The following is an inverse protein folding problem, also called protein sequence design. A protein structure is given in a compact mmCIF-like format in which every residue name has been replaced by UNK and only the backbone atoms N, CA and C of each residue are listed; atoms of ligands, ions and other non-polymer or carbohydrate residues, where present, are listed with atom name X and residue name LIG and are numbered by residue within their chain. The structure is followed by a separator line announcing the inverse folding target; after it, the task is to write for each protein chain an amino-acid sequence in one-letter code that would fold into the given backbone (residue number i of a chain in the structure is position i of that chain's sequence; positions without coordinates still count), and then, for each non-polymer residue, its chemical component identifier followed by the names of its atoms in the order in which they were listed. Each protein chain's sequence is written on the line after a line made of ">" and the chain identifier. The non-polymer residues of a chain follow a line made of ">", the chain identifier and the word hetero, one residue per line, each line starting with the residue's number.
data_IF_811506106818
#
_entry.id   IF_811506106818
#
_cell.length_a   1.000
_cell.length_b   1.000
_cell.length_c   1.000
_cell.angle_alpha   90.00
_cell.angle_beta   90.00
_cell.angle_gamma   90.00
#
_symmetry.space_group_name_H-M   'P 1'
#
loop_
_entity.id
_entity.type
_entity.pdbx_description
1 polymer ?
#
# COMPACT_ATOMS: atom_id res chain seq x y z
N UNK A 1 -24.20 13.12 2.23
CA UNK A 1 -23.49 11.66 1.39
C UNK A 1 -23.16 10.92 1.33
N UNK A 2 -24.01 9.75 0.87
CA UNK A 2 -24.92 8.80 0.72
C UNK A 2 -23.34 7.37 1.41
N UNK A 3 -23.03 6.78 2.03
CA UNK A 3 -21.94 5.68 2.11
C UNK A 3 -22.43 4.93 1.29
N UNK A 4 -22.02 4.77 -0.04
CA UNK A 4 -22.24 3.46 -0.83
C UNK A 4 -21.69 2.55 0.04
N UNK A 5 -22.22 1.31 0.22
CA UNK A 5 -21.22 0.07 0.77
C UNK A 5 -20.49 -0.32 -0.49
N UNK A 6 -19.15 -0.73 0.25
CA UNK A 6 -18.10 -0.89 -1.02
C UNK A 6 -18.78 -2.40 -1.55
N UNK A 7 -18.57 -2.36 -3.09
CA UNK A 7 -18.75 -3.27 -3.62
C UNK A 7 -17.54 -4.43 -4.35
N UNK A 8 -16.35 -3.54 -4.06
CA UNK A 8 -14.90 -3.90 -4.49
C UNK A 8 -14.88 -5.21 -4.39
N UNK A 9 -14.12 -6.33 -5.50
CA UNK A 9 -14.09 -7.20 -5.65
C UNK A 9 -12.23 -7.70 -5.26
N UNK A 10 -11.90 -8.30 -4.73
CA UNK A 10 -10.42 -8.72 -4.38
C UNK A 10 -9.36 -9.06 -5.40
N UNK A 11 -9.94 -9.36 -6.67
CA UNK A 11 -9.20 -9.70 -8.25
C UNK A 11 -9.31 -8.37 -8.65
N UNK A 12 -9.46 -7.46 -8.15
CA UNK A 12 -9.23 -5.84 -8.76
C UNK A 12 -8.09 -5.43 -8.51
N UNK A 13 -7.44 -5.82 -7.09
CA UNK A 13 -6.27 -5.73 -6.54
C UNK A 13 -4.80 -6.74 -7.51
N UNK A 14 -3.91 -6.10 -8.28
CA UNK A 14 -2.94 -7.32 -9.25
C UNK A 14 -2.28 -8.51 -7.77
N UNK A 15 -2.04 -8.07 -6.45
CA UNK A 15 -1.78 -8.79 -5.87
C UNK A 15 -2.68 -10.01 -5.18
N UNK A 16 -3.46 -9.41 -5.21
CA UNK A 16 -4.92 -10.22 -4.37
C UNK A 16 -5.17 -11.40 -5.64
N UNK A 17 -5.40 -10.96 -6.84
CA UNK A 17 -5.42 -11.58 -8.11
C UNK A 17 -4.90 -12.31 -8.65
N UNK A 18 -3.61 -12.35 -7.90
CA UNK A 18 -2.27 -13.04 -8.90
C UNK A 18 -2.38 -14.55 -7.10
N UNK A 19 -3.11 -14.56 -6.00
CA UNK A 19 -3.40 -15.71 -5.52
C UNK A 19 -4.40 -16.57 -5.59
N UNK A 20 -4.45 -17.94 -5.61
CA UNK A 20 -5.74 -18.69 -5.67
C UNK A 20 -5.87 -18.79 -4.53
N UNK A 21 -7.58 -18.33 -4.42
CA UNK A 21 -8.84 -18.76 -3.37
C UNK A 21 -8.73 -20.15 -2.61
N UNK A 22 -8.33 -21.31 -3.08
CA UNK A 22 -8.32 -22.39 -2.39
C UNK A 22 -6.38 -22.68 -1.56
N UNK A 23 -5.79 -21.89 -1.99
CA UNK A 23 -4.76 -21.52 -1.46
C UNK A 23 -4.75 -21.19 -0.01
N UNK A 24 -5.32 -19.86 -0.43
CA UNK A 24 -5.48 -18.87 1.11
C UNK A 24 -6.73 -18.78 1.22
N UNK A 25 -7.73 -19.51 1.62
CA UNK A 25 -9.10 -19.19 2.20
C UNK A 25 -8.73 -18.25 3.58
N UNK A 26 -8.41 -18.71 4.11
CA UNK A 26 -7.62 -17.33 5.20
C UNK A 26 -8.10 -16.53 5.24
N UNK A 27 -7.16 -15.77 4.02
CA UNK A 27 -7.01 -14.15 3.92
C UNK A 27 -8.22 -13.59 2.90
N UNK A 28 -8.72 -14.75 2.07
CA UNK A 28 -10.30 -14.31 1.62
C UNK A 28 -11.16 -14.20 1.93
N UNK A 29 -11.28 -15.10 3.67
CA UNK A 29 -12.22 -14.89 4.67
C UNK A 29 -12.42 -14.32 5.42
N UNK A 30 -11.05 -13.24 5.13
CA UNK A 30 -11.11 -12.58 6.27
C UNK A 30 -10.39 -10.70 5.55
N UNK A 31 -10.59 -10.54 4.18
CA UNK A 31 -10.84 -9.42 3.51
C UNK A 31 -12.10 -8.78 3.83
N UNK A 32 -11.32 -7.31 3.94
CA UNK A 32 -12.55 -6.99 4.29
C UNK A 32 -12.82 -5.27 3.44
N UNK A 33 -13.91 -5.08 2.72
CA UNK A 33 -14.11 -3.96 1.62
C UNK A 33 -14.19 -2.96 2.34
N UNK A 34 -13.36 -2.11 1.72
CA UNK A 34 -13.59 -0.49 2.40
C UNK A 34 -13.52 0.42 1.62
N UNK A 35 -14.32 1.85 1.95
CA UNK A 35 -14.18 3.27 1.26
C UNK A 35 -13.47 3.90 2.04
N UNK A 36 -12.95 4.44 0.99
CA UNK A 36 -11.69 5.90 1.54
C UNK A 36 -11.91 7.15 1.07
N UNK A 37 -11.90 7.99 2.18
CA UNK A 37 -12.19 9.39 1.50
C UNK A 37 -10.78 10.05 1.26
N UNK A 38 -10.48 11.04 0.41
CA UNK A 38 -9.35 11.78 0.34
C UNK A 38 -9.15 12.43 1.09
N UNK A 39 -7.66 12.34 1.43
CA UNK A 39 -6.93 13.05 2.67
C UNK A 39 -7.37 12.62 4.42
N UNK A 40 -8.08 11.45 3.91
CA UNK A 40 -8.14 10.53 4.67
C UNK A 40 -6.47 9.35 5.43
N UNK A 41 -5.72 9.75 6.59
CA UNK A 41 -4.81 9.42 7.27
C UNK A 41 -5.08 7.83 7.99
N UNK A 42 -4.10 6.75 7.34
CA UNK A 42 -4.30 5.15 7.64
C UNK A 42 -3.23 5.22 8.01
N UNK A 43 -1.92 5.83 8.39
CA UNK A 43 -0.92 5.23 8.82
C UNK A 43 -0.46 6.61 9.40
N UNK A 44 -0.23 7.12 10.74
CA UNK A 44 0.49 8.26 11.14
C UNK A 44 2.40 7.39 11.07
N UNK A 45 3.07 8.39 11.02
CA UNK A 45 4.17 7.70 11.10
C UNK A 45 4.72 7.49 12.38
N UNK A 46 5.74 6.57 12.53
CA UNK A 46 6.09 5.85 13.86
C UNK A 46 4.75 5.08 14.42
N UNK A 47 3.30 4.81 13.71
CA UNK A 47 2.38 4.17 14.26
C UNK A 47 2.44 2.93 13.87
N UNK A 48 1.90 1.96 15.40
CA UNK A 48 1.48 0.15 14.42
C UNK A 48 0.33 0.43 13.45
N UNK A 49 0.97 -1.03 12.33
CA UNK A 49 -0.02 -0.97 11.61
C UNK A 49 -0.49 -2.06 11.53
N UNK A 50 -2.11 -1.54 12.27
CA UNK A 50 -3.02 -3.08 12.55
C UNK A 50 -3.65 -3.78 11.07
N UNK A 51 -3.61 -2.92 10.15
CA UNK A 51 -4.24 -3.40 8.83
C UNK A 51 -3.27 -3.35 7.65
N UNK A 52 -3.26 -3.95 6.53
CA UNK A 52 -2.64 -3.97 5.70
C UNK A 52 -3.68 -3.25 4.21
N UNK A 53 -3.55 -2.74 3.32
CA UNK A 53 -4.52 -2.20 2.56
C UNK A 53 -4.35 -2.63 0.80
N UNK A 54 -5.10 -3.08 0.32
CA UNK A 54 -5.00 -3.50 -1.09
C UNK A 54 -5.80 -2.64 -1.91
N UNK A 55 -5.62 -1.46 -2.60
CA UNK A 55 -6.35 -0.29 -3.33
C UNK A 55 -6.48 -1.25 -4.76
N UNK A 56 -8.52 -0.81 -4.73
CA UNK A 56 -8.70 -1.41 -6.02
C UNK A 56 -9.10 0.52 -6.67
N UNK A 57 -9.93 0.90 -6.11
CA UNK A 57 -9.74 1.57 -6.94
C UNK A 57 -9.07 3.64 -6.17
N UNK A 58 -8.79 3.29 -5.08
CA UNK A 58 -8.27 3.94 -4.41
C UNK A 58 -6.52 4.47 -5.03
N UNK A 59 -5.93 5.74 -4.07
CA UNK A 59 -4.58 5.36 -4.14
C UNK A 59 -4.15 6.30 -3.31
N UNK A 60 -3.38 5.71 -3.33
CA UNK A 60 -2.44 6.13 -1.44
C UNK A 60 -1.39 6.69 -1.70
N UNK A 61 -0.95 7.79 -0.79
CA UNK A 61 0.10 8.42 -1.17
C UNK A 61 0.95 8.33 0.49
N UNK A 62 2.50 8.03 -0.12
CA UNK A 62 3.35 8.04 1.33
C UNK A 62 4.68 9.20 1.34
N UNK A 63 4.35 9.62 3.18
CA UNK A 63 4.84 10.57 3.28
C UNK A 63 6.12 10.90 4.10
N UNK A 64 6.89 10.77 4.09
CA UNK A 64 8.19 10.86 4.84
C UNK A 64 8.42 11.93 5.43
N UNK A 65 8.79 12.20 6.87
CA UNK A 65 8.93 13.72 7.54
C UNK A 65 10.48 13.39 7.56
N UNK A 66 10.95 14.75 7.30
CA UNK A 66 12.10 15.45 7.37
C UNK A 66 12.58 15.48 8.66
N UNK A 67 14.26 15.56 8.73
CA UNK A 67 14.48 16.63 9.97
C UNK A 67 14.57 17.58 9.87
N UNK A 68 14.11 18.77 8.93
CA UNK A 68 13.50 19.92 8.88
C UNK A 68 12.02 20.25 8.93
N UNK A 69 11.36 19.07 9.16
CA UNK A 69 9.70 19.36 9.64
C UNK A 69 9.06 19.42 8.18
N UNK A 70 9.91 19.16 7.08
CA UNK A 70 9.09 18.71 5.74
C UNK A 70 8.58 17.66 5.54
N UNK A 71 7.61 17.24 4.75
CA UNK A 71 7.18 15.95 4.09
C UNK A 71 7.28 15.80 2.82
N UNK A 72 8.00 14.32 2.77
CA UNK A 72 8.41 13.86 1.14
C UNK A 72 7.68 13.18 0.54
N UNK A 73 7.09 13.57 -0.58
CA UNK A 73 6.41 11.70 -0.99
C UNK A 73 7.26 11.03 -1.80
N UNK A 74 7.23 10.04 -0.87
CA UNK A 74 8.02 9.04 -1.68
C UNK A 74 7.31 7.89 -2.59
N UNK A 75 6.22 7.86 -3.05
CA UNK A 75 5.19 7.92 -3.94
C UNK A 75 4.23 7.23 -3.94
N UNK A 76 2.98 7.55 -5.40
CA UNK A 76 2.13 6.71 -5.03
C UNK A 76 1.63 5.14 -5.05
N UNK A 77 0.50 4.82 -4.46
CA UNK A 77 0.68 2.99 -4.21
C UNK A 77 -1.10 2.71 -4.61
N UNK A 78 -1.10 2.20 -5.77
CA UNK A 78 -2.31 1.89 -6.78
C UNK A 78 -2.69 0.63 -6.49
N UNK A 79 -3.30 0.21 -7.78
CA UNK A 79 -4.45 -1.02 -7.76
C UNK A 79 -2.99 -2.30 -8.19
N UNK A 80 -1.81 -1.71 -8.31
CA UNK A 80 -0.56 -2.43 -8.29
C UNK A 80 -0.46 -3.03 -7.11
N UNK A 81 -0.28 -2.62 -5.92
CA UNK A 81 0.17 -2.61 -5.10
C UNK A 81 0.00 -2.62 -3.57
N UNK A 82 0.34 -2.50 -2.38
CA UNK A 82 -0.52 -2.74 -1.16
C UNK A 82 0.07 -1.81 -0.11
N UNK A 83 -0.46 -1.47 0.90
CA UNK A 83 0.03 -0.25 1.84
C UNK A 83 0.26 -0.96 2.97
N UNK A 84 1.34 -0.68 3.85
CA UNK A 84 1.42 -2.03 4.98
C UNK A 84 2.55 -2.95 4.53
N UNK A 85 3.50 -2.98 3.53
CA UNK A 85 4.85 -3.72 2.87
C UNK A 85 5.71 -4.10 4.39
N UNK A 86 5.59 -3.06 5.01
CA UNK A 86 6.56 -3.10 6.28
C UNK A 86 6.34 -4.54 6.94
N UNK A 87 5.10 -4.85 7.33
CA UNK A 87 4.39 -5.67 7.88
C UNK A 87 5.05 -6.73 7.50
N UNK A 88 5.41 -7.39 5.97
CA UNK A 88 5.75 -8.50 5.00
C UNK A 88 7.27 -8.44 5.73
N UNK A 89 7.97 -7.53 5.82
CA UNK A 89 9.02 -7.37 6.11
C UNK A 89 9.84 -7.36 7.75
N UNK A 90 8.85 -7.41 8.10
CA UNK A 90 9.07 -8.00 10.05
C UNK A 90 9.24 -6.57 10.99
N UNK A 91 8.47 -5.46 10.03
CA UNK A 91 8.22 -4.58 11.12
C UNK A 91 6.34 -3.77 11.13
N UNK A 92 6.50 -3.87 12.65
CA UNK A 92 5.20 -3.52 13.40
C UNK A 92 4.74 -1.86 13.02
N UNK A 93 5.63 -0.64 12.77
CA UNK A 93 4.73 0.40 13.06
C UNK A 93 5.10 0.82 11.12
N UNK A 94 4.82 1.91 10.71
CA UNK A 94 4.91 2.70 9.81
C UNK A 94 5.76 3.36 10.17
N UNK A 95 6.94 3.70 9.04
CA UNK A 95 7.62 4.95 8.85
C UNK A 95 7.23 6.33 8.53
N UNK A 96 6.63 6.10 7.54
CA UNK A 96 5.93 7.29 6.78
C UNK A 96 4.43 7.50 7.05
N UNK A 97 4.08 8.86 7.26
CA UNK A 97 2.46 9.08 7.04
C UNK A 97 1.79 8.36 5.91
N UNK A 98 0.59 7.81 5.80
CA UNK A 98 0.05 7.20 4.94
C UNK A 98 -1.24 7.81 4.56
N UNK A 99 -1.61 8.96 3.41
CA UNK A 99 -2.79 8.97 2.94
C UNK A 99 -3.46 9.04 2.06
N UNK A 100 -4.67 8.96 1.70
CA UNK A 100 -5.23 8.73 0.14
C UNK A 100 -5.17 9.84 -0.21
N UNK A 101 -4.81 9.71 -1.41
CA UNK A 101 -4.44 10.43 -2.11
C UNK A 101 -5.92 10.57 -3.50
N UNK A 102 -6.22 9.65 -3.93
CA UNK A 102 -7.31 9.91 -4.64
C UNK A 102 -8.57 8.52 -3.66
N UNK A 103 -9.88 9.96 -3.49
CA UNK A 103 -10.98 8.07 -2.83
C UNK A 103 -11.26 7.34 -3.58
N UNK A 104 -11.95 6.53 -3.06
CA UNK A 104 -12.07 5.48 -3.78
C UNK A 104 -12.46 3.94 -2.56
N UNK A 105 -11.86 2.59 -3.33
CA UNK A 105 -12.11 1.67 -2.33
C UNK A 105 -10.87 0.55 -2.24
N UNK A 106 -10.66 -0.11 -1.37
CA UNK A 106 -9.64 -0.37 -1.02
C UNK A 106 -10.27 -2.35 -0.14
N UNK A 107 -9.48 -3.42 -0.30
CA UNK A 107 -9.49 -4.35 0.88
C UNK A 107 -8.69 -4.09 1.59
N UNK A 108 -8.78 -4.32 2.75
CA UNK A 108 -8.11 -4.76 4.28
C UNK A 108 -7.78 -5.44 4.55
N UNK A 109 -7.18 -6.23 5.29
CA UNK A 109 -6.76 -7.49 5.64
C UNK A 109 -6.20 -6.83 7.47
N UNK A 110 -6.03 -7.51 8.54
CA UNK A 110 -5.84 -7.67 9.55
C UNK A 110 -3.93 -8.12 9.59
N UNK A 111 -2.42 -6.85 9.83
CA UNK A 111 -1.50 -7.55 9.27
C UNK A 111 -1.17 -8.80 10.54
N UNK A 112 -1.96 -9.07 11.08
CA UNK A 112 -1.69 -10.34 11.80
C UNK A 112 -1.68 -11.66 10.97
N UNK A 113 -2.82 -11.39 10.26
CA UNK A 113 -3.05 -12.41 8.93
C UNK A 113 -1.89 -12.52 7.98
N UNK A 114 -1.73 -10.93 7.25
CA UNK A 114 -0.73 -11.16 6.31
C UNK A 114 0.41 -11.96 6.69
N UNK A 115 1.11 -11.34 8.09
CA UNK A 115 2.14 -12.21 8.44
C UNK A 115 2.06 -13.80 9.06
N UNK A 116 0.97 -14.18 9.27
CA UNK A 116 0.84 -15.84 9.24
C UNK A 116 0.93 -16.43 8.06
N UNK A 117 0.36 -15.70 7.02
CA UNK A 117 0.52 -16.36 6.01
C UNK A 117 1.82 -15.98 4.46
N UNK A 118 2.75 -15.30 5.34
CA UNK A 118 4.09 -15.15 4.66
C UNK A 118 4.98 -16.09 5.67
N UNK A 119 4.83 -16.44 6.54
CA UNK A 119 5.30 -17.48 7.42
C UNK A 119 5.39 -18.73 7.23
N UNK A 120 3.79 -19.02 6.68
CA UNK A 120 3.21 -20.60 6.62
C UNK A 120 4.48 -20.84 4.93
N UNK A 121 5.37 -20.49 4.65
CA UNK A 121 6.03 -20.65 3.41
C UNK A 121 5.12 -20.72 2.00
N UNK A 122 4.44 -20.16 1.84
CA UNK A 122 3.54 -19.91 0.35
C UNK A 122 3.85 -18.85 -0.61
N UNK A 123 3.64 -19.45 -1.63
CA UNK A 123 3.53 -18.59 -2.73
C UNK A 123 3.48 -16.84 -2.80
N UNK A 124 2.53 -16.84 -1.80
CA UNK A 124 2.29 -14.81 -1.07
C UNK A 124 3.92 -14.66 -1.00
N UNK A 125 4.41 -15.04 -0.27
CA UNK A 125 5.89 -14.77 0.12
C UNK A 125 6.40 -14.44 -1.37
N UNK A 126 6.47 -15.30 -2.67
CA UNK A 126 7.22 -14.20 -4.06
C UNK A 126 6.80 -13.32 -4.48
N UNK A 127 5.07 -13.18 -4.13
CA UNK A 127 4.32 -12.34 -5.20
C UNK A 127 4.38 -10.88 -3.84
N UNK A 128 4.88 -10.94 -3.09
CA UNK A 128 5.12 -9.90 -1.90
C UNK A 128 6.76 -9.07 -2.54
N UNK A 129 7.99 -10.45 -2.11
CA UNK A 129 9.12 -10.02 -2.82
C UNK A 129 9.53 -9.25 -3.96
N UNK A 130 8.51 -9.76 -5.52
CA UNK A 130 8.50 -9.26 -6.69
C UNK A 130 7.73 -7.87 -6.21
N UNK A 131 6.53 -7.18 -5.78
CA UNK A 131 6.47 -6.26 -5.29
C UNK A 131 7.19 -5.24 -4.83
N UNK A 132 8.40 -5.68 -3.62
CA UNK A 132 9.24 -5.28 -2.79
C UNK A 132 10.56 -4.43 -3.79
N UNK A 133 11.10 -5.71 -4.85
CA UNK A 133 11.63 -5.04 -5.83
C UNK A 133 11.29 -4.05 -6.39
N UNK A 134 10.19 -3.78 -6.99
CA UNK A 134 9.39 -2.88 -7.82
C UNK A 134 9.74 -1.70 -6.96
N UNK A 135 9.08 -1.66 -5.99
CA UNK A 135 8.80 -0.45 -4.90
C UNK A 135 10.03 0.12 -4.98
N UNK A 136 11.13 -0.80 -4.51
CA UNK A 136 12.91 -0.16 -4.56
C UNK A 136 13.10 0.45 -5.60
N UNK A 137 12.76 -0.22 -6.88
CA UNK A 137 13.10 0.35 -8.29
C UNK A 137 12.53 2.00 -8.57
N UNK A 138 11.64 1.63 -7.90
CA UNK A 138 10.50 2.97 -8.52
C UNK A 138 11.06 3.95 -7.12
N UNK A 139 11.71 3.60 -5.81
CA UNK A 139 11.27 5.19 -4.96
C UNK A 139 12.71 5.74 -5.44
N UNK A 140 13.51 4.29 -5.85
CA UNK A 140 15.66 4.75 -6.26
C UNK A 140 15.07 5.68 -7.22
N UNK A 141 14.66 5.44 -8.62
CA UNK A 141 14.14 6.25 -9.81
C UNK A 141 13.66 7.45 -9.58
N UNK A 142 12.74 7.80 -8.55
CA UNK A 142 12.46 9.08 -8.10
C UNK A 142 13.25 9.53 -7.31
N UNK A 143 14.21 9.77 -6.64
CA UNK A 143 14.95 10.20 -5.68
C UNK A 143 16.00 10.58 -6.87
N UNK A 144 16.44 9.64 -7.27
CA UNK A 144 17.29 10.07 -8.97
C UNK A 144 16.74 11.42 -9.86
N UNK A 145 15.22 10.91 -10.15
CA UNK A 145 14.61 11.85 -10.73
C UNK A 145 14.77 13.48 -10.29
N UNK A 146 14.60 13.44 -8.54
CA UNK A 146 14.23 14.75 -7.92
C UNK A 146 15.65 15.48 -7.97
N UNK A 147 16.73 14.31 -7.30
CA UNK A 147 18.29 15.27 -7.72
C UNK A 147 18.57 15.98 -9.36
N UNK A 148 18.22 15.20 -9.80
CA UNK A 148 19.31 15.05 -11.25
C UNK A 148 17.66 16.50 -12.43
N UNK A 149 16.56 16.61 -11.99
CA UNK A 149 15.59 17.80 -12.88
C UNK A 149 15.42 18.93 -11.99
N UNK A 150 15.89 20.04 -12.34
CA UNK A 150 15.18 21.13 -11.63
C UNK A 150 13.38 20.87 -11.86
N UNK A 151 12.80 22.09 -11.16
CA UNK A 151 11.64 21.72 -10.59
C UNK A 151 10.83 22.35 -11.81
N UNK A 152 11.47 22.93 -13.23
CA UNK A 152 10.93 23.50 -14.44
C UNK A 152 10.72 21.96 -15.34
N UNK A 153 11.66 21.32 -14.91
CA UNK A 153 11.47 19.83 -15.89
C UNK A 153 10.72 18.95 -15.47
N UNK A 154 9.78 19.24 -13.99
CA UNK A 154 9.33 18.49 -13.65
C UNK A 154 7.57 18.58 -13.94
N UNK A 155 7.35 19.75 -14.55
CA UNK A 155 5.88 20.55 -14.51
C UNK A 155 5.62 20.30 -16.02
N UNK A 156 6.55 19.58 -17.02
CA UNK A 156 6.52 19.60 -18.45
C UNK A 156 6.34 17.62 -18.66
N UNK A 157 5.70 17.39 -17.67
CA UNK A 157 5.48 15.70 -18.32
C UNK A 157 4.54 15.57 -17.34
#
# INVERSE_FOLDING_TARGET
>A
MAHVAPSSSPNRNKILAALNEADYPNIFSQLEPVSLAQGEVIYEADSPMKYVYFPVTAVFSMLSSMEDGRTVEVGPVGHEGLVGLRIFLGADTSLDQVIVHVAGEAMRLRASVLKAAVSAQGGMSDKLVRYTQMLLAMTARSGACNKLHSTEQQLAR
#
